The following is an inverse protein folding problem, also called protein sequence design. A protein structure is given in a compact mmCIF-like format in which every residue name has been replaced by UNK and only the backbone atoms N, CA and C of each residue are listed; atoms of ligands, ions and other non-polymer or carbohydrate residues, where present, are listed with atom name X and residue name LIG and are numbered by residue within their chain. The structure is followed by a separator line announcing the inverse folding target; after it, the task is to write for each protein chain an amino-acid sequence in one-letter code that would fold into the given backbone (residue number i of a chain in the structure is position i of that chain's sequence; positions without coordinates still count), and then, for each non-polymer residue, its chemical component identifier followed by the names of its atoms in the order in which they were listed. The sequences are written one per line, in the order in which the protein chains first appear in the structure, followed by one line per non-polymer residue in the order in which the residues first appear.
data_IF_339229674572
#
_entry.id   IF_339229674572
#
_cell.length_a   1.000
_cell.length_b   1.000
_cell.length_c   1.000
_cell.angle_alpha   90.00
_cell.angle_beta   90.00
_cell.angle_gamma   90.00
#
_symmetry.space_group_name_H-M   'P 1'
#
loop_
_entity.id
_entity.type
_entity.pdbx_description
1 polymer ?
#
# COMPACT_ATOMS: atom_id res chain seq x y z
N UNK A 1 1.95 1.23 -23.05
CA UNK A 1 1.03 1.18 -24.16
C UNK A 1 0.59 2.61 -24.45
N UNK A 2 0.79 3.71 -25.50
CA UNK A 2 1.04 4.52 -25.59
C UNK A 2 -0.27 5.45 -24.99
N UNK A 3 -1.82 5.02 -25.20
CA UNK A 3 -2.61 5.28 -24.62
C UNK A 3 -2.63 5.49 -22.72
N UNK A 4 -1.91 4.92 -22.24
CA UNK A 4 -1.63 5.33 -21.07
C UNK A 4 -0.73 6.08 -20.84
N UNK A 5 0.37 5.94 -21.63
CA UNK A 5 0.89 7.78 -21.85
C UNK A 5 0.47 8.81 -21.60
N UNK A 6 -0.23 8.49 -22.37
CA UNK A 6 -0.81 10.11 -22.77
C UNK A 6 -1.93 10.41 -21.65
N UNK A 7 -2.82 9.62 -20.67
CA UNK A 7 -3.96 9.74 -20.01
C UNK A 7 -2.81 10.33 -18.53
N UNK A 8 -1.40 9.46 -18.40
CA UNK A 8 -0.90 9.60 -17.55
C UNK A 8 0.26 11.51 -17.78
N UNK A 9 0.37 11.70 -18.79
CA UNK A 9 0.71 12.98 -19.22
C UNK A 9 -0.50 13.96 -19.10
N UNK A 10 -1.44 13.73 -18.75
CA UNK A 10 -2.92 14.52 -18.53
C UNK A 10 -2.98 15.02 -17.38
N UNK A 11 -3.26 13.36 -16.21
CA UNK A 11 -3.24 13.77 -15.26
C UNK A 11 -2.33 14.07 -14.37
N UNK A 12 -1.17 13.86 -14.63
CA UNK A 12 0.05 14.49 -14.16
C UNK A 12 1.21 15.19 -15.14
N UNK A 13 0.31 16.67 -15.20
CA UNK A 13 1.34 17.58 -16.42
C UNK A 13 2.60 18.10 -15.66
N UNK A 14 2.99 17.86 -14.29
CA UNK A 14 4.34 18.21 -13.75
C UNK A 14 4.74 16.98 -13.30
N UNK A 15 6.19 16.95 -13.72
CA UNK A 15 7.19 15.96 -13.03
C UNK A 15 6.94 15.38 -11.75
N UNK A 16 7.33 16.51 -10.52
CA UNK A 16 6.79 16.77 -9.05
C UNK A 16 5.89 15.56 -8.72
N UNK A 17 4.69 15.94 -9.42
CA UNK A 17 3.61 15.29 -9.14
C UNK A 17 3.69 13.58 -9.36
N UNK A 18 3.83 13.39 -10.48
CA UNK A 18 4.14 11.75 -10.80
C UNK A 18 4.85 11.37 -9.98
N UNK A 19 6.24 12.20 -9.22
CA UNK A 19 7.59 11.43 -8.51
C UNK A 19 6.84 11.33 -7.34
N UNK A 20 6.30 12.53 -6.94
CA UNK A 20 5.42 11.91 -5.61
C UNK A 20 4.86 10.90 -5.42
N UNK A 21 3.81 10.60 -6.49
CA UNK A 21 3.15 9.55 -6.44
C UNK A 21 3.90 7.95 -6.37
N UNK A 22 4.81 8.34 -7.26
CA UNK A 22 5.75 7.21 -7.01
C UNK A 22 6.77 7.30 -6.16
N UNK A 23 6.55 7.71 -5.31
CA UNK A 23 7.73 7.46 -3.93
C UNK A 23 5.99 7.13 -3.17
N UNK A 24 5.12 7.71 -2.94
CA UNK A 24 4.26 6.83 -2.12
C UNK A 24 4.40 5.70 -2.41
N UNK A 25 4.28 5.32 -3.38
CA UNK A 25 4.02 3.91 -3.64
C UNK A 25 4.77 3.11 -3.16
N UNK A 26 6.28 2.93 -3.25
CA UNK A 26 7.02 2.83 -2.46
C UNK A 26 6.76 2.63 -0.82
N UNK A 27 6.62 3.79 -0.64
CA UNK A 27 6.85 3.81 0.88
C UNK A 27 5.72 3.14 1.44
N UNK A 28 4.44 2.93 0.70
CA UNK A 28 3.17 2.64 0.97
C UNK A 28 3.51 0.60 0.60
N UNK A 29 4.41 0.73 -0.07
CA UNK A 29 4.62 -1.24 -0.48
C UNK A 29 6.04 -1.67 0.54
N UNK A 30 6.63 -0.86 1.01
CA UNK A 30 7.63 -0.54 2.44
C UNK A 30 6.64 -1.19 3.73
N UNK A 31 5.66 -0.16 3.93
CA UNK A 31 5.45 -0.08 4.79
C UNK A 31 4.42 -1.21 5.38
N UNK A 32 3.77 -2.04 4.35
CA UNK A 32 2.44 -2.94 4.35
C UNK A 32 3.74 -4.35 4.57
N UNK A 33 4.88 -4.36 3.53
CA UNK A 33 5.65 -5.17 4.04
C UNK A 33 6.43 -5.20 5.14
N UNK A 34 6.89 -4.52 5.92
CA UNK A 34 7.23 -4.06 7.29
C UNK A 34 6.12 -4.71 8.00
N UNK A 35 5.21 -4.33 8.57
CA UNK A 35 4.01 -4.47 8.80
C UNK A 35 3.54 -5.93 9.19
N UNK A 36 3.65 -6.71 7.80
CA UNK A 36 3.42 -7.99 7.74
C UNK A 36 4.31 -8.74 8.89
N UNK A 37 5.75 -8.53 8.30
CA UNK A 37 6.85 -9.35 8.73
C UNK A 37 7.03 -8.87 10.80
N UNK A 38 6.07 -8.17 11.26
CA UNK A 38 5.96 -7.45 12.14
C UNK A 38 4.84 -8.03 12.57
N UNK A 39 3.77 -8.72 12.39
CA UNK A 39 2.76 -9.11 12.19
C UNK A 39 2.17 -7.99 13.31
N UNK A 40 1.88 -6.71 12.86
CA UNK A 40 1.36 -5.75 13.78
C UNK A 40 0.49 -4.94 12.96
N UNK A 41 -0.75 -5.52 11.91
CA UNK A 41 -1.21 -5.02 11.35
C UNK A 41 -2.05 -3.63 11.31
N UNK A 42 -2.23 -2.92 12.32
CA UNK A 42 -2.62 -1.99 12.82
C UNK A 42 -1.97 -0.86 12.15
N UNK A 43 0.05 -1.18 11.48
CA UNK A 43 0.66 -0.39 11.56
C UNK A 43 0.39 0.24 9.76
N UNK A 44 -0.42 -1.00 9.30
CA UNK A 44 -0.91 -0.95 7.89
C UNK A 44 -2.18 -0.10 7.92
N UNK A 45 -3.03 0.09 8.10
CA UNK A 45 -3.88 0.78 8.70
C UNK A 45 -3.66 2.30 7.83
N UNK A 46 -3.07 2.89 7.45
CA UNK A 46 -2.55 4.39 6.92
C UNK A 46 -2.61 4.24 5.22
N UNK A 47 -2.32 2.92 5.15
CA UNK A 47 -1.66 2.65 3.42
C UNK A 47 -3.11 2.13 2.29
N UNK A 48 -4.01 1.53 3.19
CA UNK A 48 -4.57 0.87 2.25
C UNK A 48 -6.14 1.00 3.09
N UNK A 49 -7.41 0.64 2.01
CA UNK A 49 -8.77 0.84 2.39
C UNK A 49 -8.99 -0.03 3.31
N UNK A 50 -10.29 -0.17 3.91
CA UNK A 50 -11.50 -0.75 4.89
C UNK A 50 -11.46 -2.04 4.35
N UNK A 51 -11.72 -2.42 3.08
CA UNK A 51 -11.70 -3.96 2.52
C UNK A 51 -10.53 -4.48 2.45
N UNK A 52 -9.15 -3.94 2.05
CA UNK A 52 -8.47 -4.55 1.82
C UNK A 52 -7.55 -4.76 3.33
N UNK A 53 -8.09 -3.91 4.32
CA UNK A 53 -7.30 -4.01 5.41
C UNK A 53 -7.75 -4.87 6.42
N UNK A 54 -9.27 -5.32 6.16
CA UNK A 54 -9.86 -6.59 6.90
C UNK A 54 -9.27 -7.99 5.87
N UNK A 55 -9.19 -8.01 5.09
CA UNK A 55 -8.63 -9.24 4.16
C UNK A 55 -7.29 -9.70 4.82
N UNK A 56 -6.38 -8.59 4.96
CA UNK A 56 -4.90 -9.10 4.87
C UNK A 56 -4.84 -9.31 6.07
N UNK A 57 -5.43 -8.39 7.61
CA UNK A 57 -5.86 -8.63 8.88
C UNK A 57 -6.11 -10.25 8.99
N UNK A 58 -7.30 -10.83 8.60
CA UNK A 58 -7.56 -12.28 8.89
C UNK A 58 -6.35 -13.23 8.94
N UNK A 59 -5.50 -12.69 7.72
CA UNK A 59 -4.30 -13.67 7.36
C UNK A 59 -3.12 -13.42 8.64
N UNK A 60 -3.18 -11.90 9.01
CA UNK A 60 -1.94 -12.06 9.88
C UNK A 60 -2.56 -12.65 11.15
N UNK A 61 -3.99 -12.77 11.44
CA UNK A 61 -4.42 -13.07 12.58
C UNK A 61 -4.49 -14.57 12.86
N UNK A 62 -4.43 -15.42 11.48
CA UNK A 62 -4.34 -16.83 10.97
C UNK A 62 -2.88 -17.22 11.43
N UNK A 63 -1.90 -16.50 10.74
CA UNK A 63 -0.37 -16.74 10.92
C UNK A 63 0.29 -16.91 12.60
N UNK A 64 -0.44 -15.83 12.92
CA UNK A 64 -0.60 -15.82 14.83
C UNK A 64 -0.91 -16.82 15.33
N UNK A 65 -2.49 -17.01 14.97
CA UNK A 65 -3.13 -18.39 16.09
C UNK A 65 -2.27 -19.87 15.07
N UNK A 66 -1.63 -20.00 14.39
CA UNK A 66 -0.47 -21.04 14.28
C UNK A 66 1.13 -20.68 14.52
N UNK A 67 1.15 -19.88 14.76
CA UNK A 67 2.41 -19.66 15.63
C UNK A 67 3.53 -19.18 14.71
N UNK A 68 2.75 -19.18 13.57
CA UNK A 68 3.86 -18.61 11.81
C UNK A 68 4.07 -17.27 11.71
N UNK A 69 5.49 -17.42 11.54
CA UNK A 69 5.84 -15.83 11.32
C UNK A 69 6.22 -15.95 10.23
N UNK A 70 5.86 -15.38 8.98
CA UNK A 70 6.53 -14.91 7.03
C UNK A 70 7.31 -13.39 7.48
N UNK A 71 8.50 -13.64 6.92
CA UNK A 71 9.97 -12.98 7.36
C UNK A 71 10.22 -12.31 5.51
N UNK A 72 9.66 -11.05 5.47
CA UNK A 72 10.17 -10.56 3.88
C UNK A 72 10.92 -9.41 4.73
N UNK A 73 12.66 -9.96 3.65
CA UNK A 73 13.74 -8.64 4.04
C UNK A 73 14.33 -8.92 2.95
N UNK A 74 15.72 -7.83 2.30
CA UNK A 74 16.12 -7.52 2.04
C UNK A 74 14.90 -6.91 0.31
N UNK A 75 14.02 -6.10 0.83
CA UNK A 75 13.33 -6.03 -0.33
C UNK A 75 13.54 -4.83 -0.79
N UNK A 76 13.48 -5.07 -2.30
CA UNK A 76 14.13 -3.63 -3.17
C UNK A 76 13.05 -3.81 -4.62
N UNK A 77 12.73 -2.47 -4.31
CA UNK A 77 11.47 -2.66 -5.83
C UNK A 77 12.48 -2.17 -7.04
N UNK A 78 12.43 -3.15 -7.64
CA UNK A 78 13.21 -2.46 -9.21
C UNK A 78 12.92 -1.70 -10.16
N UNK A 79 11.39 -1.46 -10.24
CA UNK A 79 10.60 -1.41 -11.56
C UNK A 79 9.18 -0.55 -10.97
N UNK A 80 8.82 0.17 -11.39
CA UNK A 80 7.28 0.88 -10.77
C UNK A 80 6.69 0.93 -13.01
N UNK A 81 5.08 0.45 -12.96
CA UNK A 81 5.54 0.72 -14.26
C UNK A 81 3.99 1.01 -14.53
N UNK A 82 3.28 2.32 -14.93
CA UNK A 82 1.58 2.85 -14.98
C UNK A 82 0.93 1.67 -16.15
N UNK A 83 -0.04 1.27 -15.77
CA UNK A 83 -0.88 -0.05 -16.03
C UNK A 83 -1.88 0.41 -16.85
N UNK A 84 -3.15 1.43 -15.88
CA UNK A 84 -4.26 1.39 -15.65
C UNK A 84 -4.67 2.69 -15.42
N UNK A 85 -4.70 3.82 -15.92
CA UNK A 85 -5.20 4.81 -15.02
C UNK A 85 -6.87 5.36 -15.32
N UNK A 86 -8.11 5.15 -14.18
CA UNK A 86 -9.18 5.72 -14.38
C UNK A 86 -9.48 7.25 -12.91
N UNK A 87 -9.98 8.09 -13.86
CA UNK A 87 -10.13 9.36 -13.28
C UNK A 87 -11.55 9.94 -13.43
N UNK A 88 -12.39 10.18 -12.74
CA UNK A 88 -13.97 11.00 -12.50
C UNK A 88 -13.76 12.01 -11.37
N UNK A 89 -15.11 12.32 -10.97
CA UNK A 89 -15.38 13.43 -10.83
C UNK A 89 -14.96 13.15 -8.97
N UNK A 90 -14.86 11.92 -8.66
CA UNK A 90 -15.09 11.46 -7.07
C UNK A 90 -13.92 10.76 -6.84
N UNK A 91 -13.12 9.92 -7.27
CA UNK A 91 -11.83 9.84 -7.53
C UNK A 91 -11.05 9.35 -8.82
N UNK A 92 -9.50 9.17 -8.55
CA UNK A 92 -8.72 8.65 -9.36
C UNK A 92 -8.29 7.17 -8.82
N UNK A 93 -7.74 6.44 -9.89
CA UNK A 93 -7.81 4.98 -9.47
C UNK A 93 -6.31 5.05 -10.79
N UNK A 94 -5.37 4.41 -9.97
CA UNK A 94 -4.06 3.91 -10.76
C UNK A 94 -3.75 2.62 -10.48
N UNK A 95 -3.83 2.18 -11.48
CA UNK A 95 -3.16 0.19 -11.57
C UNK A 95 -1.58 0.56 -11.65
N UNK A 96 -0.86 -0.29 -11.41
CA UNK A 96 0.85 0.13 -11.50
C UNK A 96 1.25 -1.62 -11.26
N UNK A 97 2.18 -2.05 -12.40
CA UNK A 97 2.89 -3.40 -12.12
C UNK A 97 4.23 -2.73 -11.51
N UNK A 98 4.18 -3.03 -9.86
CA UNK A 98 5.40 -3.24 -9.24
C UNK A 98 6.26 -4.85 -9.66
N UNK A 99 7.58 -4.14 -9.74
CA UNK A 99 8.21 -5.32 -10.07
C UNK A 99 9.42 -5.23 -8.73
N UNK A 100 9.37 -6.43 -7.84
CA UNK A 100 10.11 -6.60 -6.50
C UNK A 100 11.37 -7.85 -6.37
N UNK A 101 11.88 -7.21 -5.71
CA UNK A 101 13.14 -8.70 -5.08
C UNK A 101 13.18 -8.92 -3.51
N UNK A 102 12.74 -9.98 -2.81
CA UNK A 102 13.09 -10.08 -1.47
C UNK A 102 13.49 -11.29 -1.39
N UNK A 103 13.91 -11.53 0.08
CA UNK A 103 13.82 -13.15 0.91
C UNK A 103 12.90 -13.02 1.37
N UNK A 104 11.70 -14.35 1.12
CA UNK A 104 10.54 -14.68 1.55
C UNK A 104 10.51 -15.76 1.95
N UNK A 105 10.43 -15.96 3.43
CA UNK A 105 9.94 -17.57 4.12
C UNK A 105 9.42 -17.45 5.51
N UNK A 106 8.75 -18.84 5.47
CA UNK A 106 8.33 -18.58 6.60
C UNK A 106 8.52 -19.72 8.09
N UNK A 107 8.69 -18.71 9.10
CA UNK A 107 8.63 -19.77 9.84
C UNK A 107 7.73 -20.57 11.03
N UNK A 108 7.61 -21.91 11.69
CA UNK A 108 6.85 -21.67 12.55
C UNK A 108 7.05 -21.94 14.18
N UNK A 109 5.98 -21.72 14.89
CA UNK A 109 6.21 -21.77 16.23
C UNK A 109 7.86 -22.53 16.66
N UNK A 110 8.82 -23.42 15.83
CA UNK A 110 9.67 -23.58 16.18
C UNK A 110 10.81 -23.31 15.94
N UNK A 111 10.72 -22.34 15.24
CA UNK A 111 11.84 -21.62 13.99
C UNK A 111 12.10 -22.52 13.57
N UNK A 112 11.68 -23.37 12.65
CA UNK A 112 11.94 -24.06 11.24
C UNK A 112 11.50 -23.12 10.64
N UNK A 113 11.84 -23.12 9.05
CA UNK A 113 11.16 -22.72 7.91
C UNK A 113 10.63 -24.01 7.60
N UNK A 114 9.65 -23.48 6.88
CA UNK A 114 8.49 -24.11 6.63
C UNK A 114 7.71 -24.16 4.75
N UNK A 115 8.11 -22.87 4.38
CA UNK A 115 8.21 -22.01 2.99
C UNK A 115 9.01 -21.31 3.13
N UNK A 116 9.40 -21.16 1.65
CA UNK A 116 10.70 -20.12 1.59
C UNK A 116 11.83 -20.68 1.61
N UNK A 117 13.32 -19.24 1.34
CA UNK A 117 14.30 -19.52 2.28
C UNK A 117 14.76 -18.29 2.72
N UNK A 118 15.69 -18.47 3.69
CA UNK A 118 16.27 -17.82 3.94
C UNK A 118 17.34 -17.14 3.26
N UNK A 119 18.01 -17.28 2.55
CA UNK A 119 18.83 -16.80 1.63
C UNK A 119 18.81 -16.56 -0.31
N UNK A 120 17.33 -17.35 -0.50
CA UNK A 120 17.23 -17.15 -1.99
C UNK A 120 16.80 -16.09 -1.83
N UNK A 121 16.59 -15.05 -2.92
CA UNK A 121 16.08 -13.98 -3.40
C UNK A 121 15.17 -14.69 -4.55
N UNK A 122 14.01 -13.97 -4.50
CA UNK A 122 13.24 -13.96 -5.19
C UNK A 122 12.51 -12.91 -5.94
N UNK A 123 12.44 -12.75 -6.85
CA UNK A 123 12.15 -11.62 -8.32
C UNK A 123 11.05 -12.02 -8.34
N UNK A 124 10.11 -10.93 -8.45
CA UNK A 124 8.00 -11.30 -8.81
C UNK A 124 7.89 -9.87 -9.08
N UNK A 125 6.65 -9.76 -9.48
CA UNK A 125 5.74 -8.58 -9.93
C UNK A 125 4.40 -9.06 -9.44
N UNK A 126 3.34 -7.87 -8.84
CA UNK A 126 2.40 -8.00 -8.74
C UNK A 126 1.61 -6.50 -9.60
N UNK A 127 0.45 -6.22 -9.59
CA UNK A 127 -0.62 -5.19 -10.05
C UNK A 127 -0.99 -4.39 -8.84
N UNK A 128 -0.67 -3.09 -8.58
CA UNK A 128 -0.85 -2.75 -7.33
C UNK A 128 -2.03 -1.53 -7.83
N UNK A 129 -3.26 -1.70 -7.62
CA UNK A 129 -3.82 -0.34 -7.73
C UNK A 129 -4.28 0.97 -6.88
N UNK A 130 -4.39 2.09 -7.33
CA UNK A 130 -3.92 3.27 -5.65
C UNK A 130 -5.38 3.91 -6.12
N UNK A 131 -5.60 4.72 -5.09
CA UNK A 131 -6.95 5.31 -5.18
C UNK A 131 -6.77 6.48 -4.61
N UNK A 132 -7.29 7.71 -5.11
CA UNK A 132 -7.46 8.74 -4.19
C UNK A 132 -8.30 10.30 -4.60
N UNK A 133 -9.07 10.07 -3.80
CA UNK A 133 -10.11 11.02 -4.15
C UNK A 133 -10.08 12.59 -4.70
N UNK A 134 -10.75 12.93 -5.61
CA UNK A 134 -10.84 14.22 -6.36
C UNK A 134 -11.98 15.20 -6.25
N UNK A 135 -11.47 16.17 -6.26
CA UNK A 135 -12.74 17.40 -6.44
C UNK A 135 -12.98 17.26 -4.66
N UNK A 136 -14.26 18.07 -4.69
CA UNK A 136 -14.97 18.12 -3.43
C UNK A 136 -14.57 17.02 -2.24
N UNK A 137 -14.51 15.84 -2.55
CA UNK A 137 -13.88 15.34 -1.54
C UNK A 137 -12.12 15.15 -1.19
N UNK A 138 -11.68 15.85 -1.65
CA UNK A 138 -10.21 16.14 -1.73
C UNK A 138 -10.35 17.14 -0.20
N UNK A 139 -9.61 16.61 0.61
CA UNK A 139 -8.98 17.51 2.00
C UNK A 139 -7.99 18.05 2.21
N UNK A 140 -7.56 19.31 2.15
CA UNK A 140 -6.25 19.88 2.38
C UNK A 140 -5.11 19.04 3.67
N UNK A 141 -4.22 18.34 3.34
CA UNK A 141 -3.88 18.00 4.36
C UNK A 141 -2.95 18.80 5.16
N UNK A 142 -2.99 18.76 6.22
CA UNK A 142 -2.48 19.86 7.22
C UNK A 142 -0.74 19.32 7.36
N UNK A 143 -0.40 18.37 7.12
CA UNK A 143 0.76 17.65 7.04
C UNK A 143 0.94 17.11 6.06
N UNK A 144 1.61 16.75 4.76
CA UNK A 144 2.46 15.87 3.95
C UNK A 144 2.88 14.65 4.76
N UNK A 145 3.62 14.67 6.06
CA UNK A 145 4.45 13.82 6.53
C UNK A 145 3.29 12.57 7.08
N UNK A 146 3.72 11.24 6.85
CA UNK A 146 3.13 10.25 6.77
C UNK A 146 2.80 10.23 8.39
N UNK A 147 3.73 10.22 9.42
CA UNK A 147 4.01 9.83 10.58
C UNK A 147 2.70 11.23 11.18
N UNK A 148 1.99 12.21 10.87
CA UNK A 148 1.13 13.08 10.69
C UNK A 148 -0.27 12.62 10.50
N UNK A 149 -1.35 13.48 11.55
CA UNK A 149 -2.47 13.01 10.86
C UNK A 149 -3.27 13.78 9.71
N UNK A 150 -3.39 13.87 8.80
CA UNK A 150 -3.75 14.75 7.61
C UNK A 150 -4.66 15.50 8.34
N UNK A 151 -5.48 15.54 9.23
CA UNK A 151 -6.47 16.21 9.91
C UNK A 151 -6.19 17.46 10.44
N UNK A 152 -5.57 16.79 11.28
CA UNK A 152 -5.17 17.57 12.81
C UNK A 152 -3.29 18.07 12.93
N UNK A 153 -2.78 17.67 12.77
CA UNK A 153 -1.34 17.28 12.53
C UNK A 153 -0.53 16.44 13.99
N UNK A 154 -1.07 16.38 14.63
CA UNK A 154 -0.96 15.10 15.28
C UNK A 154 0.00 14.17 15.25
N UNK A 155 0.69 13.06 16.01
CA UNK A 155 1.67 12.08 15.35
C UNK A 155 0.40 10.92 15.32
N UNK A 156 0.29 9.95 13.99
CA UNK A 156 -0.27 9.58 13.47
C UNK A 156 -0.96 8.17 14.29
N UNK A 157 -1.99 8.27 14.59
CA UNK A 157 -2.34 7.29 15.29
C UNK A 157 -3.90 6.80 15.41
N UNK A 158 -4.06 5.69 15.04
CA UNK A 158 -5.28 5.53 14.09
C UNK A 158 -5.77 4.19 14.62
N UNK A 159 -6.85 4.30 15.27
CA UNK A 159 -7.92 2.94 15.53
C UNK A 159 -8.21 2.24 14.74
N UNK A 160 -8.83 0.62 14.59
CA UNK A 160 -8.55 -0.52 13.30
C UNK A 160 -9.59 -0.13 12.40
N UNK A 161 -10.79 0.91 12.86
CA UNK A 161 -11.60 1.71 12.07
C UNK A 161 -11.31 3.02 11.48
N UNK A 162 -10.39 3.34 11.53
CA UNK A 162 -9.53 4.24 10.68
C UNK A 162 -9.38 5.61 11.42
N UNK A 163 -10.23 5.59 12.84
CA UNK A 163 -10.18 6.85 13.17
C UNK A 163 -9.15 7.58 13.70
N UNK A 164 -8.80 8.78 13.65
CA UNK A 164 -7.55 9.15 14.42
C UNK A 164 -8.02 9.62 16.11
N UNK A 165 -7.07 8.99 16.84
CA UNK A 165 -7.36 8.72 18.23
C UNK A 165 -7.53 10.39 18.46
N UNK A 166 -6.87 11.39 17.92
CA UNK A 166 -6.55 12.36 18.55
C UNK A 166 -7.54 14.16 18.50
N UNK A 167 -7.91 13.85 17.23
CA UNK A 167 -9.25 14.66 16.65
C UNK A 167 -10.14 14.30 16.26
N UNK A 168 -10.74 12.43 17.04
CA UNK A 168 -11.50 11.37 15.66
C UNK A 168 -12.18 11.93 14.82
N UNK A 169 -11.31 12.33 14.12
CA UNK A 169 -11.25 12.30 12.29
C UNK A 169 -11.41 10.87 12.12
N UNK A 170 -12.83 10.59 11.31
CA UNK A 170 -12.24 9.20 10.35
C UNK A 170 -11.44 9.98 8.96
N UNK A 171 -10.29 9.05 9.44
CA UNK A 171 -9.20 9.05 7.88
C UNK A 171 -9.88 8.21 6.76
N UNK A 172 -10.94 9.06 6.01
CA UNK A 172 -10.99 8.06 4.94
C UNK A 172 -9.62 8.78 3.81
N UNK A 173 -8.99 7.81 3.72
CA UNK A 173 -7.20 8.05 3.94
C UNK A 173 -7.12 8.45 2.16
N UNK A 174 -7.95 7.94 1.43
CA UNK A 174 -7.70 7.79 -0.28
C UNK A 174 -8.45 9.80 0.15
N UNK A 175 -9.06 10.47 0.92
CA UNK A 175 -9.47 11.63 0.81
C UNK A 175 -8.30 13.08 0.94
N UNK A 176 -6.99 12.42 1.61
CA UNK A 176 -6.38 13.11 1.61
C UNK A 176 -4.56 12.60 1.16
N UNK A 177 -4.83 11.90 0.74
CA UNK A 177 -3.50 11.09 -0.45
C UNK A 177 -3.77 9.25 -1.00
N UNK A 178 -2.88 9.08 -1.80
CA UNK A 178 -3.11 7.73 -2.23
C UNK A 178 -3.09 6.88 -0.88
N UNK A 179 -3.90 5.50 -1.74
CA UNK A 179 -4.21 4.82 -0.42
C UNK A 179 -3.89 3.20 -1.62
N UNK A 180 -3.92 2.15 -1.26
CA UNK A 180 -3.95 0.87 -1.89
C UNK A 180 -5.57 0.26 -1.83
N UNK A 181 -5.98 0.09 -2.95
CA UNK A 181 -7.09 -0.42 -2.79
C UNK A 181 -7.11 -1.95 -2.94
N UNK A 182 -6.28 -2.52 -3.97
CA UNK A 182 -6.25 -3.68 -4.33
C UNK A 182 -4.48 -4.54 -4.73
N UNK A 183 -4.38 -5.45 -4.98
CA UNK A 183 -3.19 -6.14 -5.02
C UNK A 183 -3.65 -7.08 -6.13
N UNK A 184 -3.01 -7.69 -6.98
CA UNK A 184 -3.40 -9.11 -7.90
C UNK A 184 -2.34 -9.32 -8.65
N UNK A 185 -2.19 -10.90 -8.28
CA UNK A 185 -0.57 -11.66 -8.80
C UNK A 185 -0.69 -11.63 -10.65
N UNK A 186 0.55 -11.50 -11.38
CA UNK A 186 0.48 -11.66 -12.62
C UNK A 186 -0.50 -12.23 -13.07
N UNK A 187 -1.02 -13.90 -12.75
CA UNK A 187 -1.96 -14.84 -13.40
C UNK A 187 -3.70 -14.09 -13.10
N UNK A 188 -3.67 -13.53 -12.46
CA UNK A 188 -5.08 -13.21 -11.71
C UNK A 188 -5.35 -11.78 -12.42
N UNK A 189 -4.49 -11.15 -13.13
CA UNK A 189 -4.86 -9.76 -13.64
C UNK A 189 -5.15 -10.19 -15.13
N UNK A 190 -6.71 -9.27 -15.04
CA UNK A 190 -7.30 -9.18 -16.24
C UNK A 190 -7.69 -7.70 -16.94
N UNK A 191 -7.58 -7.50 -17.95
CA UNK A 191 -7.53 -5.44 -18.47
C UNK A 191 -9.11 -5.99 -19.03
#
# INVERSE_FOLDING_TARGET
DPRISQDMKNYFPNHSDLEYARNRFVDIFMNLQKSWTEQRWELARPYETDSLFQSHNYWIKDYQKKGEKNYLEKINVTKIVPVFLYNDKFYTSLTVRIYAEMIDYTLNKTGKVILGSKSKKVSFSEYWTFIKGTGSNQKPAKSHDINLCPSCGAGLKISMTGICEFCGSKITLAQFDWVLSQIEQDEEFNL
#
